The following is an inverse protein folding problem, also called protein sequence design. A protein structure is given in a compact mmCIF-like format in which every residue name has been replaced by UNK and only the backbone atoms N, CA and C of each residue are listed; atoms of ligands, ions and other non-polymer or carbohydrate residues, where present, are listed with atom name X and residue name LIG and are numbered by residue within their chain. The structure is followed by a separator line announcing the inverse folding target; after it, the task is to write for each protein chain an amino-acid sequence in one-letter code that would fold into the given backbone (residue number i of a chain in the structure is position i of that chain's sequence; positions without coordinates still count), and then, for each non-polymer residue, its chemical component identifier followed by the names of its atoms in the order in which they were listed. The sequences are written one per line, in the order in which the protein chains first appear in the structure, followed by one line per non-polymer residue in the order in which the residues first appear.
data_IF_816385953105
#
_entry.id   IF_816385953105
#
_cell.length_a   1.000
_cell.length_b   1.000
_cell.length_c   1.000
_cell.angle_alpha   90.00
_cell.angle_beta   90.00
_cell.angle_gamma   90.00
#
_symmetry.space_group_name_H-M   'P 1'
#
loop_
_entity.id
_entity.type
_entity.pdbx_description
1 polymer ?
#
# COMPACT_ATOMS: atom_id res chain seq x y z
N UNK A 1 -4.63 -2.35 17.68
CA UNK A 1 -3.84 -2.61 16.87
C UNK A 1 -2.04 -3.26 17.25
N UNK A 2 -1.72 -4.07 17.77
CA UNK A 2 -0.51 -4.76 18.13
C UNK A 2 0.22 -5.08 17.41
N UNK A 3 1.63 -4.95 17.88
CA UNK A 3 2.83 -4.88 17.16
C UNK A 3 2.77 -6.39 15.88
N UNK A 4 2.12 -7.68 16.45
CA UNK A 4 1.84 -8.87 15.16
C UNK A 4 0.65 -8.31 14.37
N UNK A 5 0.24 -7.74 14.54
CA UNK A 5 -0.97 -7.20 13.63
C UNK A 5 -0.06 -6.39 12.45
N UNK A 6 1.22 -5.60 12.73
CA UNK A 6 0.70 -4.67 11.55
C UNK A 6 2.35 -5.70 11.27
N UNK A 7 3.02 -6.70 11.54
CA UNK A 7 3.64 -7.53 11.00
C UNK A 7 3.33 -8.36 10.04
N UNK A 8 1.80 -9.07 10.26
CA UNK A 8 1.12 -9.37 9.27
C UNK A 8 0.65 -8.83 8.28
N UNK A 9 0.18 -7.47 8.61
CA UNK A 9 -0.14 -6.55 7.55
C UNK A 9 1.02 -6.28 6.38
N UNK A 10 2.33 -6.00 6.94
CA UNK A 10 3.77 -6.23 6.43
C UNK A 10 4.02 -6.81 5.52
N UNK A 11 3.87 -8.17 5.91
CA UNK A 11 4.12 -9.47 5.31
C UNK A 11 3.45 -9.11 3.73
N UNK A 12 1.94 -9.23 4.14
CA UNK A 12 1.00 -9.18 2.81
C UNK A 12 1.20 -7.85 1.73
N UNK A 13 1.24 -7.05 2.73
CA UNK A 13 1.89 -5.68 1.46
C UNK A 13 3.20 -6.01 0.62
N UNK A 14 4.07 -6.93 1.22
CA UNK A 14 5.46 -7.03 0.77
C UNK A 14 4.88 -8.35 -0.12
N UNK A 15 4.22 -9.22 -0.31
CA UNK A 15 4.17 -10.45 -1.57
C UNK A 15 3.19 -9.82 -2.24
N UNK A 16 2.49 -8.87 -2.04
CA UNK A 16 1.60 -7.69 -3.47
C UNK A 16 2.24 -7.17 -4.11
N UNK A 17 3.46 -6.52 -3.46
CA UNK A 17 4.15 -5.69 -4.16
C UNK A 17 5.53 -6.29 -5.16
N UNK A 18 5.11 -7.86 -5.62
CA UNK A 18 5.76 -8.58 -6.48
C UNK A 18 5.14 -8.40 -7.64
N UNK A 19 4.01 -7.62 -8.01
CA UNK A 19 2.76 -7.75 -8.76
C UNK A 19 3.13 -6.48 -9.67
N UNK A 20 2.99 -6.58 -10.95
CA UNK A 20 3.24 -5.17 -11.55
C UNK A 20 2.34 -4.31 -11.63
N UNK A 21 1.40 -4.03 -10.51
CA UNK A 21 0.47 -2.86 -10.31
C UNK A 21 1.07 -1.80 -9.74
N UNK A 22 0.39 -0.04 -10.54
CA UNK A 22 0.61 0.99 -10.34
C UNK A 22 0.31 1.24 -8.38
N UNK A 23 0.05 2.56 -7.98
CA UNK A 23 0.12 2.64 -5.92
C UNK A 23 -1.51 2.37 -6.06
N UNK A 24 -2.34 2.70 -7.15
CA UNK A 24 -3.78 2.87 -6.93
C UNK A 24 -3.95 0.82 -7.15
N UNK A 25 -3.99 0.10 -7.60
CA UNK A 25 -3.98 -1.11 -7.85
C UNK A 25 -3.43 -2.12 -6.80
N UNK A 26 -1.74 -1.60 -6.24
CA UNK A 26 -1.39 -2.63 -4.92
C UNK A 26 -2.43 -1.81 -3.75
N UNK A 27 -2.94 -0.13 -3.58
CA UNK A 27 -3.29 0.37 -2.34
C UNK A 27 -4.93 -0.48 -2.59
N UNK A 28 -5.68 -1.15 -3.54
CA UNK A 28 -6.43 -1.54 -3.64
C UNK A 28 -6.78 -3.17 -3.07
N UNK A 29 -5.94 -4.18 -3.45
CA UNK A 29 -5.15 -5.30 -3.15
C UNK A 29 -5.04 -5.55 -1.72
N UNK A 30 -4.01 -4.54 -1.54
CA UNK A 30 -3.79 -4.50 -0.06
C UNK A 30 -5.74 -4.48 0.96
N UNK A 31 -6.24 -3.14 0.36
CA UNK A 31 -7.50 -2.96 1.21
C UNK A 31 -8.57 -3.74 1.03
N UNK A 32 -7.87 -4.73 0.22
CA UNK A 32 -9.31 -5.79 0.02
C UNK A 32 -8.78 -7.40 0.98
N UNK A 33 -7.11 -7.26 1.15
CA UNK A 33 -7.08 -8.00 2.13
C UNK A 33 -6.94 -7.98 3.85
N UNK A 34 -6.82 -6.50 3.61
CA UNK A 34 -7.17 -6.27 4.98
C UNK A 34 -8.64 -6.70 5.93
N UNK A 35 -9.54 -5.61 4.96
CA UNK A 35 -10.96 -5.58 4.97
C UNK A 35 -11.90 -7.59 5.08
N UNK A 36 -11.02 -8.39 4.45
CA UNK A 36 -11.00 -10.15 4.96
C UNK A 36 -11.02 -10.33 6.48
N UNK A 37 -9.65 -9.61 6.99
CA UNK A 37 -8.93 -9.97 8.11
C UNK A 37 -9.87 -8.72 8.81
N UNK A 38 -10.88 -8.22 9.11
CA UNK A 38 -11.58 -7.39 9.32
C UNK A 38 -10.72 -6.33 10.24
N UNK A 39 -9.51 -5.67 9.54
CA UNK A 39 -8.44 -5.13 9.68
C UNK A 39 -9.18 -3.59 9.37
N UNK A 40 -9.59 -2.72 10.42
CA UNK A 40 -10.10 -1.22 9.82
C UNK A 40 -8.61 0.37 9.23
N UNK A 41 -8.80 0.02 8.19
CA UNK A 41 -8.05 1.02 7.50
C UNK A 41 -9.03 2.13 6.22
N UNK A 42 -8.44 2.68 6.36
CA UNK A 42 -8.55 3.78 4.98
C UNK A 42 -7.70 3.78 3.59
N UNK A 43 -8.73 3.39 2.39
CA UNK A 43 -7.45 3.82 1.23
C UNK A 43 -7.61 5.19 0.85
N UNK A 44 -6.08 5.72 0.74
CA UNK A 44 -6.12 7.33 0.36
C UNK A 44 -5.24 7.75 -0.66
N UNK A 45 -5.27 9.20 -1.48
CA UNK A 45 -4.70 9.75 -2.37
C UNK A 45 -4.07 10.73 -2.23
N UNK A 46 -3.29 11.55 -3.10
CA UNK A 46 -2.99 12.46 -2.83
C UNK A 46 -1.61 13.01 -3.42
N UNK A 47 -0.78 13.77 -2.70
CA UNK A 47 0.88 13.88 -2.57
C UNK A 47 1.33 13.30 -1.46
N UNK A 48 2.68 12.63 -2.02
CA UNK A 48 3.54 11.79 -1.18
C UNK A 48 4.88 13.18 -1.56
N UNK A 49 5.76 13.63 -0.45
CA UNK A 49 6.99 14.74 -0.49
C UNK A 49 7.65 13.84 0.37
N UNK A 50 8.60 13.96 -0.39
CA UNK A 50 10.22 14.01 0.69
C UNK A 50 10.74 14.72 1.35
N UNK A 51 10.55 15.02 2.23
CA UNK A 51 11.24 16.26 2.69
C UNK A 51 12.45 16.93 3.10
N UNK A 52 13.60 16.29 2.56
CA UNK A 52 15.03 16.77 2.47
C UNK A 52 14.94 16.96 0.91
N UNK A 53 14.67 16.31 0.53
CA UNK A 53 15.06 16.68 -1.34
C UNK A 53 13.61 17.38 -2.14
N UNK A 54 12.47 17.38 -1.64
CA UNK A 54 11.40 18.10 -1.88
C UNK A 54 11.16 17.30 -3.02
N UNK A 55 11.13 16.32 -3.74
CA UNK A 55 10.64 15.17 -4.67
C UNK A 55 9.78 14.71 -4.35
N UNK A 56 8.86 15.06 -5.64
CA UNK A 56 6.72 15.01 -5.27
C UNK A 56 6.73 13.14 -6.32
N UNK A 57 5.61 12.67 -5.17
CA UNK A 57 4.68 11.40 -6.54
C UNK A 57 3.37 11.96 -6.03
N UNK A 58 2.71 12.29 -7.42
CA UNK A 58 0.82 12.83 -7.51
C UNK A 58 1.15 12.13 -8.77
N UNK A 59 -0.31 11.49 -8.66
CA UNK A 59 -1.35 11.40 -8.16
C UNK A 59 -0.26 10.00 -6.88
N UNK A 60 -0.33 9.88 -5.86
CA UNK A 60 0.30 8.50 -5.06
C UNK A 60 -0.70 8.17 -3.89
N UNK A 61 -1.05 6.69 -4.33
CA UNK A 61 -1.95 5.99 -3.18
C UNK A 61 -1.34 5.27 -2.29
N UNK A 62 -1.92 5.18 -0.86
CA UNK A 62 -1.24 4.82 0.12
C UNK A 62 -2.61 3.84 0.65
N UNK A 63 -2.39 3.08 2.34
CA UNK A 63 -3.30 2.53 3.20
C UNK A 63 -3.00 3.52 4.23
N UNK A 64 -3.76 4.26 5.45
CA UNK A 64 -3.95 4.67 6.30
C UNK A 64 -4.60 3.81 7.47
N UNK A 65 -3.71 3.07 8.29
CA UNK A 65 -4.50 2.08 9.14
C UNK A 65 -5.34 3.06 10.68
N UNK A 66 -5.50 2.72 11.54
CA UNK A 66 -6.35 3.71 12.92
C UNK A 66 -5.54 3.38 13.75
N UNK A 67 -4.44 2.89 13.43
CA UNK A 67 -2.91 2.99 14.25
C UNK A 67 -2.46 4.56 14.21
N UNK A 68 -2.48 4.75 12.91
CA UNK A 68 -1.70 5.97 11.99
C UNK A 68 -0.37 6.03 11.17
N UNK A 69 -0.68 4.74 11.11
CA UNK A 69 0.49 4.00 10.50
C UNK A 69 -0.25 3.97 8.91
N UNK A 70 1.30 3.99 7.96
CA UNK A 70 1.08 3.99 6.07
C UNK A 70 1.68 2.44 6.09
N UNK A 71 0.92 2.22 5.17
CA UNK A 71 1.16 1.03 3.90
C UNK A 71 1.32 1.46 3.04
N UNK A 72 2.40 1.61 2.20
CA UNK A 72 3.04 1.92 0.83
C UNK A 72 3.85 1.16 0.47
N UNK A 73 3.93 0.76 -0.32
CA UNK A 73 5.32 -0.02 -0.99
C UNK A 73 5.56 0.29 -2.20
N UNK A 74 4.94 1.47 -2.86
CA UNK A 74 5.18 2.11 -4.22
C UNK A 74 5.76 3.07 -4.31
N UNK A 75 6.08 3.72 -3.18
CA UNK A 75 6.87 5.23 -3.25
C UNK A 75 8.60 4.95 -3.99
N UNK A 76 9.29 3.88 -4.10
CA UNK A 76 10.29 3.49 -4.72
C UNK A 76 10.47 2.92 -5.84
N UNK A 77 9.35 2.62 -6.44
CA UNK A 77 9.27 3.13 -8.11
C UNK A 77 9.64 4.05 -8.64
N UNK A 78 9.15 5.25 -7.81
CA UNK A 78 9.43 6.87 -8.56
C UNK A 78 10.76 7.43 -7.91
N UNK A 79 10.84 7.10 -6.19
CA UNK A 79 11.91 8.25 -5.41
C UNK A 79 12.99 7.10 -5.78
N UNK A 80 13.20 6.30 -6.04
CA UNK A 80 14.20 4.85 -5.74
C UNK A 80 14.65 4.44 -5.05
N UNK A 81 15.37 3.38 -4.77
CA UNK A 81 15.42 2.53 -3.50
C UNK A 81 16.58 2.67 -2.25
N UNK A 82 16.55 4.11 -2.11
CA UNK A 82 17.22 4.68 -1.14
C UNK A 82 16.56 4.23 0.60
N UNK A 83 17.37 4.00 1.28
CA UNK A 83 17.06 3.76 2.72
C UNK A 83 16.40 4.50 3.16
N UNK A 84 16.39 6.16 2.95
CA UNK A 84 15.53 7.18 3.62
C UNK A 84 14.02 6.97 2.99
N UNK A 85 13.74 6.11 1.52
CA UNK A 85 12.52 6.18 0.93
C UNK A 85 11.79 5.11 1.82
N UNK A 86 10.73 4.75 2.68
CA UNK A 86 9.80 4.07 3.51
C UNK A 86 9.53 3.18 2.34
N UNK A 87 9.31 1.78 2.77
CA UNK A 87 8.53 0.76 2.15
C UNK A 87 8.08 -0.60 3.26
N UNK A 88 6.76 -0.91 2.68
CA UNK A 88 6.24 -1.36 3.60
C UNK A 88 4.91 -0.51 4.86
N UNK A 89 5.07 -1.21 6.17
CA UNK A 89 4.38 -0.61 7.04
C UNK A 89 5.05 0.46 8.10
N UNK A 90 4.79 1.74 8.39
CA UNK A 90 6.14 2.72 8.85
C UNK A 90 4.65 3.87 9.50
N UNK A 91 5.59 4.42 10.54
CA UNK A 91 4.83 5.62 10.82
C UNK A 91 5.41 6.38 10.07
N UNK A 92 4.64 7.82 9.30
CA UNK A 92 5.17 8.70 8.76
C UNK A 92 5.38 9.56 9.35
N UNK A 93 5.40 10.07 11.18
CA UNK A 93 5.96 10.89 11.22
C UNK A 93 7.79 10.52 11.97
N UNK A 94 7.72 9.65 11.54
CA UNK A 94 9.90 8.46 11.97
C UNK A 94 10.45 8.17 10.19
N UNK A 95 9.50 8.78 9.56
CA UNK A 95 9.86 8.49 7.69
C UNK A 95 10.32 9.86 7.10
N UNK A 96 11.08 9.91 6.12
CA UNK A 96 11.38 11.09 4.85
C UNK A 96 10.31 11.43 4.25
N UNK A 97 8.69 11.08 4.59
CA UNK A 97 7.98 11.17 3.76
C UNK A 97 6.59 12.12 4.40
N UNK A 98 6.33 13.33 3.59
CA UNK A 98 5.23 13.72 3.94
C UNK A 98 3.92 13.34 3.20
N UNK A 99 2.91 13.04 3.51
CA UNK A 99 1.56 12.55 3.12
C UNK A 99 0.46 13.78 2.95
N UNK A 100 0.01 14.26 2.00
CA UNK A 100 -1.38 15.22 2.04
C UNK A 100 -2.32 14.61 1.21
N UNK A 101 -3.42 13.99 1.34
CA UNK A 101 -4.87 13.56 0.65
C UNK A 101 -5.96 13.41 1.50
N UNK A 102 -6.88 12.76 0.73
CA UNK A 102 -7.79 12.68 1.73
C UNK A 102 -8.61 11.14 1.54
N UNK A 103 -9.34 10.64 1.43
CA UNK A 103 -10.01 9.15 1.35
C UNK A 103 -10.18 8.49 -0.47
N UNK A 104 -9.44 7.82 -0.87
CA UNK A 104 -9.73 7.95 -2.59
C UNK A 104 -11.11 7.59 -2.97
N UNK A 105 -11.97 8.44 -3.48
CA UNK A 105 -12.69 8.17 -4.04
C UNK A 105 -12.84 7.24 -5.37
N UNK A 106 -12.33 6.57 -5.34
CA UNK A 106 -12.09 5.45 -6.95
C UNK A 106 -12.50 4.43 -6.54
N UNK A 107 -13.40 4.14 -7.47
CA UNK A 107 -13.88 2.57 -7.42
C UNK A 107 -12.58 1.78 -7.10
N UNK A 108 -13.04 0.53 -6.79
CA UNK A 108 -11.82 -0.72 -6.57
C UNK A 108 -12.13 -1.27 -7.77
N UNK A 109 -11.10 -2.64 -8.05
CA UNK A 109 -10.58 -2.69 -9.29
C UNK A 109 -12.14 -4.16 -8.69
N UNK A 110 -12.61 -3.98 -10.03
CA UNK A 110 -13.71 -5.61 -9.69
C UNK A 110 -13.13 -6.72 -9.79
N UNK A 111 -13.70 -7.85 -9.14
CA UNK A 111 -13.61 -9.19 -9.38
C UNK A 111 -12.89 -9.61 -10.58
N UNK A 112 -13.01 -9.28 -11.60
CA UNK A 112 -12.66 -9.94 -12.87
C UNK A 112 -11.32 -8.81 -12.81
N UNK A 113 -11.12 -7.92 -12.87
CA UNK A 113 -9.85 -7.58 -13.16
C UNK A 113 -8.49 -7.95 -11.90
N UNK A 114 -9.31 -8.14 -10.88
CA UNK A 114 -8.62 -9.20 -9.91
C UNK A 114 -7.74 -10.37 -10.19
N UNK A 115 -9.10 -11.17 -11.06
CA UNK A 115 -8.78 -12.58 -11.55
C UNK A 115 -7.99 -12.37 -12.24
N UNK A 116 -7.71 -11.51 -13.50
CA UNK A 116 -6.93 -11.40 -14.46
C UNK A 116 -5.35 -10.97 -14.01
N UNK A 117 -5.39 -10.08 -12.97
CA UNK A 117 -4.29 -9.82 -12.70
C UNK A 117 -3.49 -10.73 -11.71
N UNK A 118 -4.03 -12.17 -10.67
CA UNK A 118 -3.97 -13.10 -10.55
C UNK A 118 -3.34 -13.77 -11.64
N UNK A 119 -4.46 -14.26 -12.86
CA UNK A 119 -4.57 -15.26 -13.62
C UNK A 119 -3.04 -14.86 -14.79
N UNK A 120 -2.76 -13.71 -14.94
CA UNK A 120 -1.17 -13.36 -15.62
C UNK A 120 0.08 -13.86 -14.99
N UNK A 121 -0.15 -13.87 -13.53
CA UNK A 121 0.88 -14.44 -12.81
C UNK A 121 0.26 -15.88 -12.02
N UNK A 122 -0.11 -17.17 -13.20
CA UNK A 122 -0.67 -18.51 -12.31
C UNK A 122 0.45 -19.40 -11.31
N UNK A 123 0.44 -18.51 -10.29
CA UNK A 123 1.04 -19.16 -8.75
C UNK A 123 0.84 -18.53 -7.77
N UNK A 124 -0.66 -17.48 -7.86
CA UNK A 124 -1.31 -17.22 -6.55
C UNK A 124 -2.52 -18.43 -6.30
N UNK A 125 -1.39 -19.85 -5.44
CA UNK A 125 -2.28 -20.50 -4.69
C UNK A 125 -2.72 -19.78 -3.42
N UNK A 126 -4.23 -19.82 -3.76
CA UNK A 126 -4.60 -18.58 -1.84
C UNK A 126 -4.47 -19.42 -1.61
N UNK A 127 -3.62 -18.88 -0.05
CA UNK A 127 -3.65 -19.76 1.14
C UNK A 127 -5.03 -19.78 1.70
N UNK A 128 -5.13 -21.18 1.82
CA UNK A 128 -6.38 -22.04 2.38
C UNK A 128 -5.95 -22.41 3.65
N UNK A 129 -6.73 -21.81 4.42
CA UNK A 129 -6.92 -21.94 6.01
C UNK A 129 -7.12 -23.21 6.46
#
# INVERSE_FOLDING_TARGET
MNSFDLLEIELVALDLDKLELDCNGISDLISIQLEEQGIQHQRMCGLATHNRTGKRVFPHCWILLTSGHVVDVRLRKWLGEGNDIPHGVFRPTRSSMLYQGAADPRERLSQEEIDELAGIGSEFEGIQI
#
